data_IF_797910078212
#
_entry.id   IF_797910078212
#
_cell.length_a   1.000
_cell.length_b   1.000
_cell.length_c   1.000
_cell.angle_alpha   90.00
_cell.angle_beta   90.00
_cell.angle_gamma   90.00
#
_symmetry.space_group_name_H-M   'P 1'
#
loop_
_entity.id
_entity.type
_entity.pdbx_description
1 polymer ?
#
# COMPACT_ATOMS: atom_id res chain seq x y z
N UNK A 1 30.63 41.46 -0.68
CA UNK A 1 31.28 40.02 -1.31
C UNK A 1 29.77 39.12 -0.33
N UNK A 2 29.39 38.63 -1.29
CA UNK A 2 27.77 37.98 -0.61
C UNK A 2 28.40 37.04 0.47
N UNK A 3 27.57 36.46 1.32
CA UNK A 3 27.80 35.13 2.12
C UNK A 3 26.93 34.54 1.53
N UNK A 4 27.47 33.14 1.17
CA UNK A 4 26.72 32.09 0.26
C UNK A 4 26.67 30.92 1.50
N UNK A 5 25.29 30.98 2.12
CA UNK A 5 24.39 30.68 3.00
C UNK A 5 24.01 29.41 2.40
N UNK A 6 24.83 28.30 2.11
CA UNK A 6 24.47 27.24 1.52
C UNK A 6 24.16 25.85 2.96
N UNK A 7 23.05 26.16 3.28
CA UNK A 7 22.84 24.76 4.27
C UNK A 7 23.47 23.36 3.45
N UNK A 8 23.66 22.54 4.71
CA UNK A 8 24.01 20.87 3.57
C UNK A 8 22.56 20.60 3.43
N UNK A 9 22.19 20.24 2.04
CA UNK A 9 20.99 19.56 1.53
C UNK A 9 21.14 18.21 2.48
N UNK A 10 19.98 18.41 3.19
CA UNK A 10 19.70 17.07 4.03
C UNK A 10 19.13 16.03 3.43
N UNK A 11 19.77 14.84 2.45
CA UNK A 11 19.68 13.98 2.11
C UNK A 11 18.01 14.15 2.67
N UNK A 12 17.04 13.07 2.13
CA UNK A 12 16.04 12.45 2.69
C UNK A 12 16.82 11.16 3.20
N UNK A 13 16.54 11.13 4.85
CA UNK A 13 17.49 9.89 5.22
C UNK A 13 16.49 8.49 4.34
N UNK A 14 16.83 7.38 4.51
CA UNK A 14 16.14 5.99 3.25
C UNK A 14 14.78 6.17 4.19
N UNK A 15 14.21 6.44 3.13
CA UNK A 15 12.60 6.71 3.78
C UNK A 15 12.14 5.36 4.48
N UNK A 16 12.36 5.45 5.72
CA UNK A 16 11.65 4.37 6.37
C UNK A 16 10.44 2.86 5.90
N UNK A 17 10.26 2.48 5.38
CA UNK A 17 9.45 1.67 4.92
C UNK A 17 8.54 1.20 6.46
N UNK A 18 7.19 1.78 6.19
CA UNK A 18 6.31 0.98 7.62
C UNK A 18 5.80 -0.15 6.92
N UNK A 19 5.96 -1.25 8.25
CA UNK A 19 4.88 -1.91 7.84
C UNK A 19 3.61 -2.12 8.18
N UNK A 20 3.01 -2.41 6.98
CA UNK A 20 1.23 -2.96 7.23
C UNK A 20 0.76 -4.00 7.34
N UNK A 21 -0.86 -4.68 7.53
CA UNK A 21 -1.40 -5.45 7.19
C UNK A 21 -2.71 -4.83 6.51
N UNK A 22 -2.99 -5.47 5.62
CA UNK A 22 -4.37 -4.91 4.51
C UNK A 22 -4.89 -6.32 4.18
N UNK A 23 -6.62 -6.53 4.72
CA UNK A 23 -7.02 -7.04 4.18
C UNK A 23 -8.21 -6.58 3.33
N UNK A 24 -7.96 -7.04 2.18
CA UNK A 24 -8.82 -7.71 1.13
C UNK A 24 -10.24 -8.13 1.37
N UNK A 25 -11.16 -7.64 1.22
CA UNK A 25 -12.65 -8.32 1.35
C UNK A 25 -13.43 -7.89 -0.24
N UNK A 26 -13.97 -9.44 -0.57
CA UNK A 26 -14.26 -9.17 -1.74
C UNK A 26 -15.56 -8.38 -1.98
N UNK A 27 -16.06 -7.62 -2.96
CA UNK A 27 -17.50 -7.64 -3.25
C UNK A 27 -18.00 -8.43 -3.85
N UNK A 28 -19.49 -8.15 -3.06
CA UNK A 28 -20.29 -8.89 -3.28
C UNK A 28 -20.85 -9.38 -5.63
N UNK A 29 -20.35 -7.74 -5.92
CA UNK A 29 -20.82 -8.19 -7.60
C UNK A 29 -19.44 -8.61 -8.01
N UNK A 30 -18.09 -9.10 -7.55
CA UNK A 30 -16.81 -9.24 -8.12
C UNK A 30 -16.00 -10.65 -7.57
N UNK A 31 -17.03 -11.52 -7.28
CA UNK A 31 -16.18 -12.46 -6.33
C UNK A 31 -15.63 -13.31 -7.61
N UNK A 32 -15.97 -13.38 -8.78
CA UNK A 32 -15.37 -13.93 -10.03
C UNK A 32 -13.78 -13.68 -10.51
N UNK A 33 -13.53 -12.46 -10.07
CA UNK A 33 -12.50 -11.35 -10.21
C UNK A 33 -11.42 -11.73 -8.98
N UNK A 34 -12.16 -11.78 -8.13
CA UNK A 34 -11.41 -12.45 -6.59
C UNK A 34 -10.44 -12.30 -6.84
N UNK A 35 -10.10 -13.64 -6.48
CA UNK A 35 -8.63 -14.33 -7.02
C UNK A 35 -7.54 -13.59 -8.15
N UNK A 36 -8.45 -13.65 -9.24
CA UNK A 36 -7.32 -12.60 -10.18
C UNK A 36 -7.22 -11.16 -9.32
N UNK A 37 -7.87 -10.79 -8.76
CA UNK A 37 -7.26 -9.40 -7.95
C UNK A 37 -6.24 -9.55 -7.06
N UNK A 38 -5.77 -10.39 -6.41
CA UNK A 38 -5.21 -10.90 -5.23
C UNK A 38 -3.70 -11.46 -6.14
N UNK A 39 -4.00 -11.97 -7.37
CA UNK A 39 -2.18 -12.52 -8.02
C UNK A 39 -2.17 -11.14 -8.72
N UNK A 40 -3.35 -9.95 -8.94
CA UNK A 40 -2.62 -9.04 -9.49
C UNK A 40 -1.85 -7.75 -8.64
N UNK A 41 -2.71 -7.80 -7.05
CA UNK A 41 -1.71 -7.25 -5.70
C UNK A 41 -0.33 -7.62 -5.75
N UNK A 42 0.09 -8.85 -5.76
CA UNK A 42 1.47 -9.49 -5.71
C UNK A 42 2.26 -9.81 -6.40
N UNK A 43 1.62 -10.15 -7.81
CA UNK A 43 2.18 -10.31 -9.11
C UNK A 43 2.82 -8.87 -9.68
N UNK A 44 2.14 -7.72 -9.36
CA UNK A 44 3.05 -6.43 -9.55
C UNK A 44 4.30 -6.40 -8.91
N UNK A 45 5.37 -6.37 -8.84
CA UNK A 45 6.36 -5.74 -9.17
C UNK A 45 6.15 -4.22 -8.32
N UNK A 46 5.40 -4.25 -7.57
CA UNK A 46 4.91 -2.64 -7.19
C UNK A 46 5.98 -1.87 -6.04
N UNK A 47 7.02 -1.27 -7.53
CA UNK A 47 8.70 -0.45 -7.00
C UNK A 47 8.14 0.60 -5.27
N UNK A 48 6.29 0.83 -5.48
CA UNK A 48 6.44 1.49 -4.60
C UNK A 48 5.74 0.91 -3.10
N UNK A 49 5.51 -0.65 -3.30
CA UNK A 49 5.13 -0.85 -2.25
C UNK A 49 4.68 -2.89 -2.18
N UNK A 50 5.93 -3.23 -1.97
CA UNK A 50 5.30 -5.03 -1.86
C UNK A 50 4.52 -4.90 -0.99
N UNK A 51 3.69 -6.01 -1.53
CA UNK A 51 2.54 -7.17 -1.04
C UNK A 51 2.79 -8.54 -1.03
N UNK A 52 3.14 -9.00 0.22
CA UNK A 52 3.01 -10.57 0.20
C UNK A 52 1.66 -11.12 1.13
N UNK A 53 1.46 -12.66 0.25
CA UNK A 53 -0.11 -12.89 0.87
C UNK A 53 0.23 -13.84 2.07
N UNK A 54 -0.18 -13.54 3.07
CA UNK A 54 0.08 -13.92 4.34
C UNK A 54 -0.95 -15.17 4.43
N UNK A 55 -2.38 -14.79 3.87
CA UNK A 55 -3.43 -15.56 3.71
C UNK A 55 -4.40 -15.37 3.33
N UNK A 56 -5.11 -16.18 2.65
CA UNK A 56 -5.88 -16.50 1.37
C UNK A 56 -7.00 -17.33 1.18
N UNK A 57 -8.61 -16.68 0.70
CA UNK A 57 -9.55 -17.61 1.43
C UNK A 57 -10.60 -16.84 -0.31
N UNK A 58 -11.53 -18.03 -0.52
CA UNK A 58 -12.44 -17.66 -1.78
C UNK A 58 -12.68 -16.36 -1.55
N UNK A 59 -13.39 -15.45 -0.65
CA UNK A 59 -13.37 -14.23 -0.35
C UNK A 59 -12.74 -13.23 0.24
N UNK A 60 -11.93 -13.97 1.11
CA UNK A 60 -10.99 -12.85 2.40
C UNK A 60 -9.10 -13.30 1.70
N UNK A 61 -8.48 -11.96 1.44
CA UNK A 61 -6.66 -12.07 1.89
C UNK A 61 -6.41 -11.21 2.67
N UNK A 62 -5.28 -11.68 3.38
CA UNK A 62 -4.64 -11.19 4.60
C UNK A 62 -3.50 -10.76 3.52
N UNK A 63 -2.93 -9.29 3.71
CA UNK A 63 -1.66 -9.20 2.88
C UNK A 63 -1.05 -8.06 3.47
N UNK A 64 0.49 -8.66 3.82
CA UNK A 64 1.51 -7.72 4.32
C UNK A 64 2.03 -7.22 3.25
N UNK A 65 2.48 -5.74 4.07
CA UNK A 65 3.48 -5.30 2.36
C UNK A 65 4.32 -3.91 3.70
N UNK A 66 4.68 -3.08 2.84
CA UNK A 66 5.57 -1.98 3.31
C UNK A 66 5.81 -0.72 2.31
N UNK A 67 5.10 0.27 3.20
CA UNK A 67 5.38 1.81 1.93
C UNK A 67 6.58 2.49 2.71
N UNK A 68 6.58 3.51 1.82
CA UNK A 68 7.73 4.74 2.06
C UNK A 68 7.13 5.71 3.42
N UNK A 69 7.02 5.89 4.66
CA UNK A 69 7.14 6.80 5.37
C UNK A 69 6.72 8.43 4.78
N UNK A 70 4.98 8.67 4.96
CA UNK A 70 4.62 10.01 4.39
C UNK A 70 3.52 10.04 5.16
N UNK A 71 2.83 11.36 4.32
CA UNK A 71 1.42 12.00 5.08
C UNK A 71 0.50 10.77 5.28
N UNK A 72 0.46 9.68 4.03
CA UNK A 72 -0.31 8.72 4.34
C UNK A 72 -0.26 7.80 5.12
N UNK A 73 1.08 7.31 5.60
CA UNK A 73 1.02 6.67 7.28
C UNK A 73 0.98 7.37 8.28
N UNK A 74 0.24 8.31 8.55
CA UNK A 74 0.11 9.03 9.75
C UNK A 74 -0.98 8.23 10.73
N UNK A 75 -1.87 7.89 9.74
CA UNK A 75 -3.13 6.64 10.21
C UNK A 75 -3.54 5.71 9.23
N UNK A 76 -4.15 4.75 9.89
CA UNK A 76 -4.89 3.51 8.94
C UNK A 76 -5.55 3.68 7.90
N UNK A 77 -6.57 4.59 8.38
CA UNK A 77 -7.57 5.49 7.29
C UNK A 77 -6.89 6.35 6.42
N UNK A 78 -6.00 7.31 6.75
CA UNK A 78 -5.10 7.49 5.21
C UNK A 78 -4.44 7.03 4.22
N UNK A 79 -3.81 5.82 5.40
CA UNK A 79 -3.30 4.94 4.45
C UNK A 79 -3.89 4.07 3.61
N UNK A 80 -5.23 3.65 4.50
CA UNK A 80 -6.21 2.59 3.48
C UNK A 80 -7.25 3.73 2.51
N UNK A 81 -7.13 5.13 2.62
CA UNK A 81 -7.65 5.96 1.51
C UNK A 81 -6.37 5.79 0.14
N UNK A 82 -4.97 5.85 0.43
CA UNK A 82 -3.87 6.15 -0.62
C UNK A 82 -3.56 4.70 -1.28
N UNK A 83 -3.98 3.78 -0.29
CA UNK A 83 -3.55 2.60 -1.18
C UNK A 83 -4.73 1.88 -2.05
N UNK A 84 -6.19 2.23 -1.42
CA UNK A 84 -7.25 2.01 -2.53
C UNK A 84 -7.05 2.94 -3.68
N UNK A 85 -6.53 4.50 -3.79
CA UNK A 85 -6.64 5.13 -4.63
C UNK A 85 -5.90 4.58 -6.05
N UNK A 86 -4.14 4.07 -4.81
CA UNK A 86 -3.42 3.47 -6.00
C UNK A 86 -4.14 2.53 -7.11
N UNK A 87 -4.68 1.53 -5.75
CA UNK A 87 -5.27 0.06 -6.66
C UNK A 87 -5.75 -0.10 -7.62
N UNK A 88 -7.24 1.15 -7.98
CA UNK A 88 -8.44 1.27 -8.65
C UNK A 88 -7.06 1.79 -9.53
N UNK A 89 -6.16 3.38 -9.11
CA UNK A 89 -5.61 3.31 -10.84
C UNK A 89 -4.45 2.86 -11.42
N UNK A 90 -4.33 1.91 -10.61
CA UNK A 90 -3.03 1.02 -11.18
C UNK A 90 -3.63 0.03 -11.96
N UNK A 91 -4.67 -1.00 -11.56
CA UNK A 91 -4.91 -2.53 -12.06
C UNK A 91 -6.10 -2.67 -12.26
N UNK A 92 -7.34 -1.13 -12.04
CA UNK A 92 -8.54 -1.60 -11.59
C UNK A 92 -9.07 -2.40 -10.96
N UNK A 93 -8.94 -2.50 -9.55
CA UNK A 93 -8.90 -3.40 -8.59
C UNK A 93 -9.94 -3.22 -7.55
N UNK A 94 -10.88 -3.78 -8.01
CA UNK A 94 -12.26 -3.74 -7.02
C UNK A 94 -12.75 -4.16 -6.08
N UNK A 95 -11.93 -4.35 -5.01
CA UNK A 95 -11.96 -4.70 -3.83
C UNK A 95 -11.89 -4.10 -2.60
N UNK A 96 -12.54 -4.06 -1.44
CA UNK A 96 -12.77 -3.70 -0.37
C UNK A 96 -11.70 -3.83 0.72
N UNK A 97 -11.20 -2.94 1.34
CA UNK A 97 -9.73 -2.92 1.97
C UNK A 97 -9.61 -1.67 3.37
N UNK A 98 -9.49 -2.79 4.51
CA UNK A 98 -9.45 -2.25 5.36
C UNK A 98 -7.64 -2.71 6.06
N UNK A 99 -7.22 -1.48 6.38
CA UNK A 99 -5.46 -1.80 6.77
C UNK A 99 -5.41 -1.25 8.34
N UNK A 100 -4.21 -2.00 8.46
CA UNK A 100 -3.42 -1.60 9.63
C UNK A 100 -2.03 -1.37 9.48
N UNK A 101 -1.72 -0.22 10.54
CA UNK A 101 -0.25 -0.05 10.35
C UNK A 101 0.31 -1.03 11.58
N UNK A 102 1.32 -2.37 11.18
CA UNK A 102 2.22 -2.65 12.62
C UNK A 102 2.84 -1.54 13.25
N UNK A 103 2.20 -1.23 13.96
CA UNK A 103 3.11 -0.19 14.98
C UNK A 103 4.08 -1.17 16.15
#
# INVERSE_FOLDING_TARGET
MGVDNRLPRKDPLPTAFIPFTVRATVREDHKRSFRMDIERLTSSHRAWAPLDVVKSTNTQALLRGAVAHGVHTATDASLARYLQGRFVGDNDIHLDLTVSIER
#
